data_IF_355790298148
#
_entry.id   IF_355790298148
#
_cell.length_a   1.000
_cell.length_b   1.000
_cell.length_c   1.000
_cell.angle_alpha   90.00
_cell.angle_beta   90.00
_cell.angle_gamma   90.00
#
_symmetry.space_group_name_H-M   'P 1'
#
loop_
_entity.id
_entity.type
_entity.pdbx_description
1 polymer ?
#
# COMPACT_ATOMS: atom_id res chain seq x y z
N UNK A 1 -6.66 -0.72 -2.99
CA UNK A 1 -6.44 -1.92 -2.02
C UNK A 1 -5.91 -1.34 -1.00
N UNK A 2 -6.42 -1.62 0.05
CA UNK A 2 -5.92 -1.10 1.88
C UNK A 2 -6.77 0.21 1.87
N UNK A 3 -6.19 0.72 3.11
CA UNK A 3 -5.24 0.04 3.95
C UNK A 3 -6.17 -0.83 5.04
N UNK A 4 -4.83 -1.55 4.96
CA UNK A 4 -4.99 -3.37 5.96
C UNK A 4 -4.15 -3.73 5.70
N UNK A 5 -3.89 -4.93 6.88
CA UNK A 5 -3.22 -6.27 7.13
C UNK A 5 -3.31 -6.72 5.68
N UNK A 6 -1.59 -6.80 4.96
CA UNK A 6 -1.53 -7.77 3.71
C UNK A 6 -2.14 -9.01 3.50
N UNK A 7 -2.12 -10.04 4.35
CA UNK A 7 -1.89 -11.31 4.26
C UNK A 7 -3.92 -11.84 4.80
N UNK A 8 -4.36 -10.93 5.58
CA UNK A 8 -5.50 -11.02 6.13
C UNK A 8 -6.50 -10.12 5.42
N UNK A 9 -6.05 -9.22 4.61
CA UNK A 9 -7.56 -8.08 4.34
C UNK A 9 -6.88 -7.79 2.96
N UNK A 10 -5.56 -7.87 2.37
CA UNK A 10 -4.92 -7.46 1.20
C UNK A 10 -5.24 -8.71 0.22
N UNK A 11 -4.40 -9.46 0.62
CA UNK A 11 -4.04 -10.77 -0.63
C UNK A 11 -5.19 -11.49 -0.77
N UNK A 12 -6.57 -11.73 0.17
CA UNK A 12 -7.47 -12.69 -0.28
C UNK A 12 -8.37 -12.10 -1.75
N UNK A 13 -8.78 -10.76 -1.70
CA UNK A 13 -9.09 -10.41 -2.82
C UNK A 13 -8.49 -10.83 -4.26
N UNK A 14 -7.09 -10.51 -4.10
CA UNK A 14 -6.25 -11.26 -5.32
C UNK A 14 -6.69 -12.55 -5.42
N UNK A 15 -7.27 -13.54 -4.78
CA UNK A 15 -7.26 -14.88 -4.80
C UNK A 15 -8.77 -15.33 -4.96
N UNK A 16 -10.00 -14.19 -5.07
CA UNK A 16 -10.91 -14.63 -5.60
C UNK A 16 -10.48 -15.04 -7.25
N UNK A 17 -11.35 -15.64 -7.83
CA UNK A 17 -11.67 -16.28 -9.16
C UNK A 17 -12.45 -15.53 -9.70
N UNK A 18 -11.92 -14.48 -10.93
CA UNK A 18 -12.06 -13.62 -11.75
C UNK A 18 -11.51 -11.85 -11.18
N UNK A 19 -11.37 -11.36 -10.17
CA UNK A 19 -11.33 -10.18 -9.48
C UNK A 19 -9.98 -9.31 -10.48
N UNK A 20 -8.73 -10.29 -10.52
CA UNK A 20 -7.86 -9.38 -10.97
C UNK A 20 -8.43 -9.37 -12.79
N UNK A 21 -8.45 -10.34 -12.94
CA UNK A 21 -9.60 -10.22 -14.79
C UNK A 21 -9.88 -8.77 -14.78
N UNK A 22 -10.90 -8.86 -13.88
CA UNK A 22 -12.16 -7.11 -13.70
C UNK A 22 -11.47 -6.36 -13.56
N UNK A 23 -10.55 -6.25 -12.91
CA UNK A 23 -9.61 -4.98 -12.37
C UNK A 23 -8.87 -4.73 -13.85
N UNK A 24 -8.19 -5.60 -14.33
CA UNK A 24 -7.50 -5.50 -15.76
C UNK A 24 -7.82 -4.93 -16.88
N UNK A 25 -9.51 -5.63 -17.06
CA UNK A 25 -10.40 -5.13 -17.86
C UNK A 25 -10.86 -3.84 -17.86
N UNK A 26 -10.97 -3.27 -16.76
CA UNK A 26 -11.21 -2.28 -16.27
C UNK A 26 -10.31 -1.14 -16.74
N UNK A 27 -9.27 -1.42 -17.02
CA UNK A 27 -8.16 -0.55 -17.43
C UNK A 27 -7.98 0.61 -16.98
N UNK A 28 -8.05 0.66 -15.25
CA UNK A 28 -7.81 1.66 -14.71
C UNK A 28 -6.37 1.16 -13.64
N UNK A 29 -5.49 2.25 -13.62
CA UNK A 29 -4.86 2.23 -12.19
C UNK A 29 -4.74 1.84 -11.30
N UNK A 30 -3.91 0.88 -10.58
CA UNK A 30 -4.12 0.43 -8.99
C UNK A 30 -3.36 0.77 -8.35
N UNK A 31 -4.62 1.20 -7.02
CA UNK A 31 -3.71 2.06 -6.00
C UNK A 31 -3.52 0.86 -4.81
N UNK A 32 -2.18 0.57 -4.02
CA UNK A 32 -2.12 -0.06 -2.77
C UNK A 32 -1.59 0.92 -1.87
N UNK A 33 -2.51 1.08 -0.94
CA UNK A 33 -2.54 1.78 0.33
C UNK A 33 -1.80 0.80 1.38
N UNK A 34 -0.73 1.49 2.01
CA UNK A 34 0.09 0.38 3.12
C UNK A 34 0.08 0.99 4.29
N UNK A 35 -0.03 -0.07 5.02
CA UNK A 35 -0.40 0.34 6.64
C UNK A 35 1.00 1.71 7.14
N UNK A 36 0.61 2.27 7.87
CA UNK A 36 1.50 3.09 8.64
C UNK A 36 2.36 2.73 9.59
N UNK A 37 1.62 1.90 10.39
CA UNK A 37 2.36 0.65 11.09
C UNK A 37 2.56 -0.32 10.98
N UNK A 38 3.45 -0.82 11.34
CA UNK A 38 3.81 -2.39 11.03
C UNK A 38 2.99 -3.54 12.02
N UNK A 39 2.21 -4.63 11.21
CA UNK A 39 1.51 -5.06 12.50
C UNK A 39 2.25 -6.17 12.17
N UNK A 40 1.56 -7.59 12.89
CA UNK A 40 2.58 -8.86 13.55
C UNK A 40 2.61 -9.51 11.90
N UNK A 41 1.68 -9.56 11.00
CA UNK A 41 2.18 -10.34 10.04
C UNK A 41 3.19 -9.69 9.09
N UNK A 42 3.31 -8.12 9.21
CA UNK A 42 4.41 -7.31 8.63
C UNK A 42 5.39 -7.08 9.08
N UNK A 43 5.57 -8.11 10.65
CA UNK A 43 6.87 -7.02 11.50
C UNK A 43 7.97 -6.97 10.31
N UNK A 44 9.20 -6.02 10.78
CA UNK A 44 10.29 -5.98 10.02
C UNK A 44 10.19 -5.70 8.36
N UNK A 45 8.93 -6.00 7.95
CA UNK A 45 9.02 -5.67 6.05
C UNK A 45 9.07 -3.94 5.96
N UNK A 46 9.46 -3.72 5.08
CA UNK A 46 9.15 -2.28 4.69
C UNK A 46 8.22 -1.96 3.33
N UNK A 47 8.07 -0.75 2.77
CA UNK A 47 6.87 -0.69 1.92
C UNK A 47 7.24 -0.91 0.48
N UNK A 48 8.64 -1.24 0.11
CA UNK A 48 9.20 -1.64 -0.61
C UNK A 48 8.91 -3.50 -0.86
N UNK A 49 8.66 -4.31 0.61
CA UNK A 49 8.16 -5.67 0.20
C UNK A 49 6.97 -5.64 0.59
N UNK A 50 6.06 -4.84 0.80
CA UNK A 50 4.46 -5.12 0.45
C UNK A 50 4.19 -4.61 -1.07
N UNK A 51 5.00 -3.52 -1.64
CA UNK A 51 4.80 -3.78 -3.05
C UNK A 51 5.27 -4.95 -4.07
N UNK A 52 6.43 -5.51 -3.44
CA UNK A 52 6.75 -6.54 -3.84
C UNK A 52 5.81 -7.56 -3.91
N UNK A 53 5.51 -7.62 -2.44
CA UNK A 53 4.88 -9.27 -2.48
C UNK A 53 3.47 -9.06 -3.37
N UNK A 54 2.83 -7.92 -2.97
CA UNK A 54 1.11 -7.28 -4.01
C UNK A 54 1.26 -7.67 -5.68
N UNK A 55 2.98 -7.39 -5.90
CA UNK A 55 2.96 -8.03 -7.67
C UNK A 55 3.04 -9.39 -7.84
N UNK A 56 4.29 -10.04 -6.59
CA UNK A 56 3.75 -11.53 -6.85
C UNK A 56 2.90 -12.51 -6.27
N UNK A 57 2.12 -11.89 -5.69
CA UNK A 57 0.14 -12.40 -5.55
C UNK A 57 -0.65 -12.21 -7.03
N UNK A 58 -0.12 -10.81 -7.02
CA UNK A 58 -0.93 -11.00 -8.42
C UNK A 58 -0.95 -12.45 -9.72
N UNK A 59 0.46 -12.20 -9.88
CA UNK A 59 1.40 -13.10 -10.71
C UNK A 59 0.99 -14.08 -10.00
N UNK A 60 0.91 -14.73 -9.23
CA UNK A 60 0.38 -15.99 -8.48
C UNK A 60 -1.12 -16.29 -8.68
N UNK A 61 -1.74 -15.22 -8.40
CA UNK A 61 -3.25 -15.70 -9.23
C UNK A 61 -3.68 -16.21 -10.83
N UNK A 62 -2.66 -15.48 -11.41
CA UNK A 62 -2.80 -15.55 -12.98
C UNK A 62 -1.83 -14.99 -13.67
N UNK A 63 -1.18 -15.32 -13.77
CA UNK A 63 0.32 -14.91 -14.76
C UNK A 63 0.47 -14.20 -16.40
N UNK A 64 -0.90 -14.87 -16.45
CA UNK A 64 -0.88 -14.10 -17.83
C UNK A 64 -2.19 -13.38 -18.13
N UNK A 65 -2.34 -12.39 -16.62
CA UNK A 65 -3.10 -11.03 -16.18
C UNK A 65 -1.89 -9.93 -16.05
N UNK A 66 -1.41 -9.32 -17.06
CA UNK A 66 -0.94 -7.76 -16.60
C UNK A 66 -1.51 -6.87 -15.60
N UNK A 67 -0.69 -6.53 -14.36
CA UNK A 67 -0.75 -6.47 -13.61
C UNK A 67 -1.04 -4.40 -14.38
N UNK A 68 -1.94 -3.86 -14.27
CA UNK A 68 -2.17 -2.29 -14.32
C UNK A 68 -1.40 -1.71 -13.96
N UNK A 69 -0.94 -0.09 -14.42
CA UNK A 69 -0.29 0.53 -13.23
C UNK A 69 -0.42 0.61 -12.18
N UNK A 70 0.48 0.16 -11.30
CA UNK A 70 0.43 0.25 -9.93
C UNK A 70 1.14 1.50 -9.09
N UNK A 71 0.60 2.09 -8.32
CA UNK A 71 1.05 3.14 -7.38
C UNK A 71 0.56 2.67 -6.18
N UNK A 72 1.62 2.85 -5.02
CA UNK A 72 2.16 2.03 -4.06
C UNK A 72 2.28 3.26 -3.19
N UNK A 73 0.98 3.73 -1.79
CA UNK A 73 0.96 5.04 -1.41
C UNK A 73 2.14 4.47 0.24
N UNK A 74 2.83 5.28 0.51
CA UNK A 74 3.09 5.36 1.89
C UNK A 74 3.55 6.22 2.83
N UNK A 75 3.03 5.89 4.15
CA UNK A 75 3.20 6.98 4.81
C UNK A 75 4.66 7.62 5.08
N UNK A 76 4.79 9.08 4.39
CA UNK A 76 6.39 9.26 4.61
C UNK A 76 6.35 10.49 6.42
N UNK A 77 7.62 9.99 6.89
CA UNK A 77 7.50 10.20 8.45
C UNK A 77 8.49 11.72 8.30
N UNK A 78 7.64 12.77 8.86
CA UNK A 78 8.20 13.95 8.59
C UNK A 78 9.00 14.41 10.34
N UNK A 79 8.14 13.21 11.64
CA UNK A 79 8.58 13.99 12.96
C UNK A 79 9.20 13.17 13.26
N UNK A 80 10.69 13.25 13.88
CA UNK A 80 11.50 12.56 14.97
C UNK A 80 10.56 12.26 15.61
N UNK A 81 10.16 10.25 15.66
CA UNK A 81 9.62 10.20 17.47
C UNK A 81 10.41 10.04 18.37
N UNK A 82 11.26 10.46 18.82
CA UNK A 82 12.48 10.30 20.01
C UNK A 82 12.24 9.08 21.02
N UNK A 83 10.46 9.07 21.32
CA UNK A 83 9.79 8.25 22.37
C UNK A 83 8.45 7.69 21.70
N UNK A 84 9.00 6.52 20.86
CA UNK A 84 8.22 5.86 20.42
C UNK A 84 7.05 4.75 22.12
N UNK A 85 6.35 4.81 21.97
CA UNK A 85 5.65 4.15 23.19
C UNK A 85 4.30 2.91 22.91
N UNK A 86 4.72 2.36 22.36
CA UNK A 86 3.57 1.40 21.18
C UNK A 86 4.31 -0.20 21.35
N UNK A 87 3.44 -0.94 20.74
CA UNK A 87 3.40 -2.47 20.13
C UNK A 87 4.51 -2.72 19.03
N UNK A 88 3.92 -1.89 17.66
CA UNK A 88 4.51 -1.90 16.30
C UNK A 88 5.16 -0.43 16.14
N UNK A 89 6.02 -0.93 15.26
CA UNK A 89 6.96 0.50 14.93
C UNK A 89 6.74 0.84 13.58
N UNK A 90 6.74 1.85 12.68
CA UNK A 90 6.33 2.47 11.59
C UNK A 90 6.76 1.34 10.33
N UNK A 91 5.66 1.47 9.56
CA UNK A 91 6.50 0.85 8.68
C UNK A 91 7.85 1.54 7.81
N UNK A 92 8.27 0.93 7.56
CA UNK A 92 9.94 1.96 6.84
C UNK A 92 9.28 2.00 5.17
N UNK A 93 9.76 3.30 5.16
CA UNK A 93 9.28 3.81 3.96
C UNK A 93 10.32 4.04 2.92
N UNK A 94 11.69 3.57 3.31
CA UNK A 94 12.42 2.93 2.41
C UNK A 94 12.08 2.30 1.34
N UNK A 95 12.03 3.38 0.13
CA UNK A 95 11.87 1.82 -1.24
C UNK A 95 12.63 2.73 -2.28
N UNK A 96 13.28 1.74 -3.09
CA UNK A 96 14.30 1.64 -4.32
C UNK A 96 13.07 2.42 -5.53
N UNK A 97 13.63 3.27 -6.06
CA UNK A 97 12.86 3.77 -7.32
C UNK A 97 13.35 2.14 -8.50
N UNK A 98 11.71 1.83 -8.86
CA UNK A 98 11.28 0.57 -9.63
C UNK A 98 10.36 1.20 -10.92
N UNK A 99 10.56 0.19 -11.49
CA UNK A 99 9.73 -0.02 -13.18
C UNK A 99 8.56 -0.32 -13.11
N UNK A 100 7.94 -1.13 -12.06
CA UNK A 100 7.01 -1.59 -11.75
C UNK A 100 6.26 -1.03 -11.53
N UNK A 101 6.07 -0.15 -10.49
CA UNK A 101 5.25 0.65 -9.66
C UNK A 101 6.16 1.90 -9.49
N UNK A 102 4.85 2.66 -9.28
CA UNK A 102 4.90 4.15 -8.87
C UNK A 102 5.05 4.41 -7.47
N UNK A 103 5.91 5.46 -6.92
CA UNK A 103 5.96 5.10 -5.18
C UNK A 103 5.41 6.63 -4.63
N UNK A 104 4.58 7.00 -3.92
CA UNK A 104 3.61 8.04 -3.46
C UNK A 104 4.18 8.26 -1.99
N UNK A 105 4.92 8.71 -1.34
CA UNK A 105 4.98 9.44 -0.37
C UNK A 105 4.21 10.48 0.34
N UNK A 106 3.60 10.63 1.06
CA UNK A 106 2.98 11.83 2.05
C UNK A 106 2.80 11.36 3.30
N UNK A 107 2.40 12.78 3.92
CA UNK A 107 1.52 12.82 5.51
C UNK A 107 0.82 12.20 5.51
N UNK A 108 -0.10 10.76 5.31
CA UNK A 108 -1.37 10.35 5.82
C UNK A 108 -1.51 9.91 7.42
N UNK A 109 -0.65 9.94 7.63
CA UNK A 109 -0.99 9.99 9.46
C UNK A 109 -2.12 10.68 10.19
N UNK A 110 -3.44 10.51 10.72
CA UNK A 110 -3.58 11.06 11.54
C UNK A 110 -3.29 11.95 12.39
N UNK A 111 -2.90 13.31 12.78
CA UNK A 111 -2.58 13.85 13.89
C UNK A 111 -2.68 13.50 15.28
N UNK A 112 -3.95 12.91 15.55
CA UNK A 112 -4.32 12.65 16.39
C UNK A 112 -4.21 11.71 17.36
N UNK A 113 -4.11 10.13 15.85
CA UNK A 113 -4.65 9.02 16.13
C UNK A 113 -3.40 7.77 15.22
N UNK A 114 -2.36 7.74 15.89
CA UNK A 114 -0.87 7.30 15.92
C UNK A 114 -1.88 5.75 15.14
N UNK A 115 -0.85 5.35 13.80
CA UNK A 115 -1.01 4.13 13.18
C UNK A 115 -2.47 4.53 11.95
N UNK A 116 -3.68 5.67 12.43
CA UNK A 116 -4.51 5.63 11.20
C UNK A 116 -4.19 6.68 10.38
N UNK A 117 -4.77 6.02 10.18
CA UNK A 117 -4.67 7.45 8.20
C UNK A 117 -5.78 8.32 8.09
N UNK A 118 -5.35 9.42 8.12
CA UNK A 118 -5.82 11.02 7.63
C UNK A 118 -6.96 10.59 6.34
N UNK A 119 -8.40 10.32 6.39
CA UNK A 119 -9.30 10.07 5.70
C UNK A 119 -9.59 10.86 4.37
N UNK A 120 -9.01 12.14 4.82
CA UNK A 120 -9.35 13.53 4.04
C UNK A 120 -8.10 13.79 3.36
N UNK A 121 -7.36 13.63 3.97
CA UNK A 121 -5.50 13.30 3.36
C UNK A 121 -5.62 12.70 2.03
N UNK A 122 -5.80 11.73 2.62
CA UNK A 122 -5.36 10.19 1.73
C UNK A 122 -6.51 10.46 0.27
N UNK A 123 -7.40 10.93 0.41
CA UNK A 123 -8.43 10.91 -0.33
C UNK A 123 -8.58 12.04 -1.26
N UNK A 124 -8.47 12.90 -0.83
CA UNK A 124 -7.89 14.20 -2.15
C UNK A 124 -6.24 13.99 -2.33
N UNK A 125 -5.62 12.69 -1.72
CA UNK A 125 -4.34 12.26 -2.86
C UNK A 125 -4.09 11.31 -3.65
N UNK A 126 -5.66 10.40 -3.74
CA UNK A 126 -5.83 9.78 -4.29
C UNK A 126 -6.90 10.17 -5.75
N UNK A 127 -7.82 11.18 -5.33
CA UNK A 127 -8.24 11.93 -6.38
C UNK A 127 -7.19 13.03 -6.98
N UNK A 128 -6.21 13.56 -6.96
CA UNK A 128 -5.10 13.94 -7.91
C UNK A 128 -4.19 12.79 -8.67
N UNK A 129 -4.23 11.67 -7.77
CA UNK A 129 -3.41 11.09 -9.04
C UNK A 129 -4.20 10.14 -10.18
N UNK A 130 -5.44 10.35 -10.09
CA UNK A 130 -6.50 9.71 -10.64
C UNK A 130 -6.92 10.94 -12.18
N UNK A 131 -6.86 12.59 -11.83
CA UNK A 131 -6.86 13.71 -12.71
C UNK A 131 -6.13 13.87 -13.16
N UNK A 132 -4.97 13.51 -13.21
CA UNK A 132 -3.60 13.89 -13.61
C UNK A 132 -3.13 12.32 -15.21
#
# INVERSE_FOLDING_TARGET
>A
FGPGSFYTSIMPHLQVKGVIAAIAKAGCPVALIANILECRESHGLGLQDVANRFIQQWHNADASIALPELMVLGNQRFLSIEKYVGEFAYLSDEINESTRYTCVLDEFEDVWVRGKHDGEILANRLLSLVEN
#
